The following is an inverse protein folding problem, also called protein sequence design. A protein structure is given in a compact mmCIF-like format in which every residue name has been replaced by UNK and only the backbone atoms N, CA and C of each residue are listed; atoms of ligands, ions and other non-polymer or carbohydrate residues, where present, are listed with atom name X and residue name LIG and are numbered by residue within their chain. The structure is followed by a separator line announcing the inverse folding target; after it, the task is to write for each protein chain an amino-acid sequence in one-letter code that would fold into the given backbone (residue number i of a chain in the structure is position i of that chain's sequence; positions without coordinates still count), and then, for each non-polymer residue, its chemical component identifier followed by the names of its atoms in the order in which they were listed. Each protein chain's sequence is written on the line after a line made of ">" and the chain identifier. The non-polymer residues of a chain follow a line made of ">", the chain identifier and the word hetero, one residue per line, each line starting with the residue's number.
data_IF_081927916522
#
_entry.id   IF_081927916522
#
_cell.length_a   1.000
_cell.length_b   1.000
_cell.length_c   1.000
_cell.angle_alpha   90.00
_cell.angle_beta   90.00
_cell.angle_gamma   90.00
#
_symmetry.space_group_name_H-M   'P 1'
#
loop_
_entity.id
_entity.type
_entity.pdbx_description
1 polymer ?
#
# COMPACT_ATOMS: atom_id res chain seq x y z
N UNK A 1 -19.60 19.31 -16.66
CA UNK A 1 -19.56 19.31 -15.48
C UNK A 1 -20.73 18.12 -15.28
N UNK A 2 -20.49 16.60 -14.47
CA UNK A 2 -20.85 15.81 -13.74
C UNK A 2 -21.09 15.67 -12.37
N UNK A 3 -22.04 15.93 -11.98
CA UNK A 3 -22.27 16.14 -10.81
C UNK A 3 -21.96 16.82 -9.99
N UNK A 4 -22.14 18.23 -9.84
CA UNK A 4 -21.18 18.69 -8.50
C UNK A 4 -19.77 18.78 -8.36
N UNK A 5 -19.17 17.82 -8.65
CA UNK A 5 -17.42 17.26 -8.03
C UNK A 5 -16.88 17.98 -9.51
N UNK A 6 -15.65 18.40 -9.55
CA UNK A 6 -14.87 18.08 -10.53
C UNK A 6 -14.16 16.90 -10.89
N UNK A 7 -14.25 16.65 -12.28
CA UNK A 7 -13.76 15.30 -12.58
C UNK A 7 -12.20 14.97 -12.15
N UNK A 8 -11.49 15.39 -12.14
CA UNK A 8 -10.09 16.01 -11.48
C UNK A 8 -10.54 15.37 -9.93
N UNK A 9 -11.14 16.06 -8.83
CA UNK A 9 -12.05 15.50 -7.47
C UNK A 9 -11.97 14.38 -7.15
N UNK A 10 -12.84 13.74 -8.11
CA UNK A 10 -13.41 12.53 -8.16
C UNK A 10 -11.84 11.46 -8.76
N UNK A 11 -11.14 11.65 -9.17
CA UNK A 11 -9.92 11.01 -10.06
C UNK A 11 -9.12 11.06 -8.71
N UNK A 12 -8.48 12.11 -8.14
CA UNK A 12 -7.99 12.50 -7.08
C UNK A 12 -8.18 11.29 -6.11
N UNK A 13 -9.76 11.60 -5.10
CA UNK A 13 -9.97 10.68 -3.89
C UNK A 13 -10.23 9.29 -4.63
N UNK A 14 -10.26 9.08 -6.16
CA UNK A 14 -10.61 7.74 -6.62
C UNK A 14 -8.81 6.88 -6.60
N UNK A 15 -7.86 7.49 -6.90
CA UNK A 15 -6.44 7.69 -6.98
C UNK A 15 -6.08 7.20 -5.42
N UNK A 16 -5.94 8.65 -4.67
CA UNK A 16 -5.62 8.27 -3.61
C UNK A 16 -6.36 6.94 -2.22
N UNK A 17 -7.50 7.09 -2.14
CA UNK A 17 -8.26 6.05 -1.52
C UNK A 17 -8.13 5.05 -1.93
N UNK A 18 -8.46 4.63 -3.22
CA UNK A 18 -8.41 3.53 -4.08
C UNK A 18 -7.07 2.48 -3.86
N UNK A 19 -5.90 3.73 -4.24
CA UNK A 19 -4.57 2.96 -4.32
C UNK A 19 -3.96 2.40 -2.76
N UNK A 20 -4.48 3.51 -1.93
CA UNK A 20 -3.79 3.33 -0.89
C UNK A 20 -5.37 1.92 0.14
N UNK A 21 -6.05 1.63 -0.16
CA UNK A 21 -6.89 0.30 0.47
C UNK A 21 -6.26 -0.61 -0.48
N UNK A 22 -6.20 -0.60 -1.33
CA UNK A 22 -5.26 -1.88 -2.27
C UNK A 22 -4.28 -2.18 -2.01
N UNK A 23 -3.38 -1.13 -1.04
CA UNK A 23 -2.09 -1.45 -0.55
C UNK A 23 -2.54 -2.44 0.53
N UNK A 24 -3.08 -1.55 1.57
CA UNK A 24 -3.75 -2.39 2.63
C UNK A 24 -4.04 -3.95 2.74
N UNK A 25 -4.73 -3.86 1.49
CA UNK A 25 -5.25 -5.66 1.32
C UNK A 25 -3.89 -6.24 0.86
N UNK A 26 -3.16 -5.79 -0.05
CA UNK A 26 -1.84 -6.71 -0.45
C UNK A 26 -0.82 -6.69 0.97
N UNK A 27 -0.90 -5.75 2.30
CA UNK A 27 -0.49 -6.55 3.33
C UNK A 27 -1.23 -7.68 3.86
N UNK A 28 -2.67 -7.38 4.13
CA UNK A 28 -3.81 -8.32 4.62
C UNK A 28 -3.18 -9.78 3.58
N UNK A 29 -3.07 -10.10 2.33
CA UNK A 29 -2.73 -11.29 1.75
C UNK A 29 -1.54 -11.85 1.99
N UNK A 30 -0.23 -10.70 2.30
CA UNK A 30 0.83 -11.18 2.50
C UNK A 30 1.15 -11.42 3.91
N UNK A 31 0.55 -11.49 4.80
CA UNK A 31 0.13 -11.74 6.05
C UNK A 31 -0.76 -13.21 6.09
N UNK A 32 -1.75 -13.27 5.30
CA UNK A 32 -2.59 -14.66 5.10
C UNK A 32 -1.39 -15.64 4.42
N UNK A 33 -0.56 -15.16 3.33
CA UNK A 33 0.64 -16.01 2.68
C UNK A 33 1.45 -16.89 3.57
N UNK A 34 1.92 -15.53 4.85
CA UNK A 34 2.25 -15.93 5.53
C UNK A 34 2.51 -17.13 6.83
N UNK A 35 1.15 -17.28 6.88
CA UNK A 35 0.62 -17.79 7.65
C UNK A 35 0.29 -19.46 7.01
N UNK A 36 -0.19 -19.23 5.93
CA UNK A 36 -0.56 -20.41 5.18
C UNK A 36 0.58 -21.25 4.44
N UNK A 37 1.30 -20.53 3.87
CA UNK A 37 2.38 -21.23 3.80
C UNK A 37 3.11 -21.79 4.79
N UNK A 38 2.89 -21.75 6.48
CA UNK A 38 3.09 -22.41 7.03
C UNK A 38 4.80 -21.87 7.62
N UNK A 39 5.24 -20.82 7.06
CA UNK A 39 6.44 -19.92 6.85
C UNK A 39 7.01 -20.15 8.26
N UNK A 40 8.07 -21.01 9.09
CA UNK A 40 7.77 -20.62 9.96
C UNK A 40 8.83 -19.29 10.61
N UNK A 41 9.20 -19.14 11.89
CA UNK A 41 9.66 -17.73 12.28
C UNK A 41 10.84 -16.86 11.73
N UNK A 42 11.36 -17.78 10.56
CA UNK A 42 12.30 -17.76 9.59
C UNK A 42 11.63 -17.10 8.51
N UNK A 43 10.64 -17.82 8.06
CA UNK A 43 10.60 -17.84 6.65
C UNK A 43 8.90 -17.07 6.65
N UNK A 44 8.52 -16.66 7.63
CA UNK A 44 7.40 -15.00 7.68
C UNK A 44 8.14 -14.11 7.22
N UNK A 45 9.52 -13.96 8.26
CA UNK A 45 10.63 -12.85 8.07
C UNK A 45 10.88 -12.59 6.88
N UNK A 46 11.40 -13.93 6.30
CA UNK A 46 11.85 -13.62 4.47
C UNK A 46 10.87 -13.14 3.30
N UNK A 47 9.69 -13.65 3.95
CA UNK A 47 8.29 -13.50 3.32
C UNK A 47 8.22 -11.63 3.67
N UNK A 48 7.59 -11.19 4.61
CA UNK A 48 7.36 -10.18 4.99
C UNK A 48 9.01 -8.89 4.41
N UNK A 49 9.98 -9.23 4.46
CA UNK A 49 11.41 -8.33 3.86
C UNK A 49 11.14 -8.91 2.22
N UNK A 50 10.96 -9.66 1.63
CA UNK A 50 10.97 -9.86 -0.07
C UNK A 50 9.01 -9.19 -0.50
N UNK A 51 8.38 -9.29 -0.33
CA UNK A 51 7.40 -8.80 -0.28
C UNK A 51 6.84 -7.27 0.07
N UNK A 52 7.06 -7.45 1.42
CA UNK A 52 6.68 -5.82 2.33
C UNK A 52 8.09 -4.56 1.96
N UNK A 53 9.02 -5.38 1.51
CA UNK A 53 10.04 -4.24 1.62
C UNK A 53 9.90 -2.99 0.02
N UNK A 54 8.54 -3.38 -1.07
CA UNK A 54 8.22 -3.03 -2.15
C UNK A 54 7.68 -1.87 -1.70
N UNK A 55 6.60 -2.35 -0.54
CA UNK A 55 5.44 -1.71 0.18
C UNK A 55 5.91 -0.03 0.46
N UNK A 56 6.85 -0.85 1.89
CA UNK A 56 7.64 0.14 2.64
C UNK A 56 8.54 1.09 1.41
N UNK A 57 9.24 0.90 0.61
CA UNK A 57 9.38 1.84 -0.12
C UNK A 57 8.75 2.65 -0.64
N UNK A 58 7.64 2.20 -1.10
CA UNK A 58 6.50 3.15 -1.98
C UNK A 58 6.31 4.05 -0.56
N UNK A 59 5.54 3.27 0.69
CA UNK A 59 5.01 4.58 1.87
C UNK A 59 6.29 5.23 2.65
N UNK A 60 7.42 4.76 2.19
CA UNK A 60 8.60 5.89 2.58
C UNK A 60 8.86 7.06 1.26
N UNK A 61 8.83 6.74 0.05
CA UNK A 61 8.86 7.77 -0.88
C UNK A 61 7.47 8.82 -0.77
N UNK A 62 6.45 8.35 -0.26
CA UNK A 62 5.55 9.12 0.15
C UNK A 62 5.44 10.07 1.41
N UNK A 63 5.95 9.58 2.79
CA UNK A 63 5.96 10.19 3.44
C UNK A 63 7.47 11.46 3.60
N UNK A 64 8.74 10.97 2.71
CA UNK A 64 9.45 11.96 2.56
C UNK A 64 8.66 12.88 1.52
N UNK A 65 8.24 12.33 0.20
CA UNK A 65 7.72 13.66 -0.61
C UNK A 65 6.65 14.85 0.57
N UNK A 66 5.83 14.35 1.77
CA UNK A 66 5.34 15.03 2.25
C UNK A 66 6.17 15.25 3.64
N UNK A 67 7.29 15.35 4.11
CA UNK A 67 8.22 15.66 4.96
C UNK A 67 8.99 16.69 4.04
N UNK A 68 9.49 16.35 3.26
CA UNK A 68 10.56 17.44 2.43
C UNK A 68 9.91 18.00 0.85
N UNK A 69 9.21 17.50 0.50
CA UNK A 69 7.80 18.38 -0.31
C UNK A 69 6.85 19.37 0.35
N UNK A 70 7.01 19.93 1.01
CA UNK A 70 6.36 21.46 0.63
C UNK A 70 6.00 21.85 -1.10
#
# INVERSE_FOLDING_TARGET
>A
MMFGFTEEQFAWFGLTVGVGAFMLYMLFIIGQLAWESKAGKFGTFVIFLGLAFGMLGFVAKVVIQWVIGR
#
